data_IF_480969384508
#
_entry.id   IF_480969384508
#
_cell.length_a   1.000
_cell.length_b   1.000
_cell.length_c   1.000
_cell.angle_alpha   90.00
_cell.angle_beta   90.00
_cell.angle_gamma   90.00
#
_symmetry.space_group_name_H-M   'P 1'
#
loop_
_entity.id
_entity.type
_entity.pdbx_description
1 polymer ?
#
# COMPACT_ATOMS: atom_id res chain seq x y z
N UNK A 1 -16.44 0.14 -13.24
CA UNK A 1 -17.25 1.67 -13.07
C UNK A 1 -15.79 2.26 -13.90
N UNK A 2 -16.11 2.72 -14.73
CA UNK A 2 -15.26 3.25 -15.92
C UNK A 2 -15.40 4.60 -15.67
N UNK A 3 -13.81 5.43 -15.88
CA UNK A 3 -13.71 6.89 -15.62
C UNK A 3 -14.42 6.98 -16.99
N UNK A 4 -15.63 8.45 -16.55
CA UNK A 4 -15.54 9.33 -18.04
C UNK A 4 -14.18 9.98 -18.75
N UNK A 5 -13.80 10.21 -19.58
CA UNK A 5 -12.94 10.96 -20.78
C UNK A 5 -13.53 12.12 -20.19
N UNK A 6 -12.60 13.28 -19.86
CA UNK A 6 -12.68 14.59 -20.58
C UNK A 6 -13.23 14.69 -22.15
N UNK A 7 -14.04 15.45 -22.63
CA UNK A 7 -14.25 15.97 -23.66
C UNK A 7 -13.22 16.39 -24.70
N UNK A 8 -11.53 16.95 -24.41
CA UNK A 8 -10.79 16.91 -24.80
C UNK A 8 -9.75 16.09 -25.18
N UNK A 9 -9.99 14.73 -24.86
CA UNK A 9 -9.81 13.52 -25.46
C UNK A 9 -8.65 13.06 -25.90
N UNK A 10 -7.67 13.28 -24.94
CA UNK A 10 -6.37 13.18 -25.60
C UNK A 10 -5.39 12.22 -24.55
N UNK A 11 -6.26 11.55 -23.43
CA UNK A 11 -5.53 10.53 -22.80
C UNK A 11 -6.31 9.56 -21.96
N UNK A 12 -7.01 8.18 -22.34
CA UNK A 12 -7.56 7.37 -21.63
C UNK A 12 -6.82 7.26 -20.32
N UNK A 13 -7.63 7.90 -19.53
CA UNK A 13 -7.50 7.82 -17.53
C UNK A 13 -6.64 7.18 -17.32
N UNK A 14 -5.42 6.80 -16.36
CA UNK A 14 -4.36 5.71 -16.41
C UNK A 14 -5.21 4.41 -15.77
N UNK A 15 -6.21 4.79 -15.10
CA UNK A 15 -7.10 3.56 -14.76
C UNK A 15 -8.00 2.41 -15.32
N UNK A 16 -8.48 3.35 -16.44
CA UNK A 16 -9.15 2.51 -17.76
C UNK A 16 -7.70 2.00 -17.92
N UNK A 17 -6.55 2.02 -18.50
CA UNK A 17 -5.81 1.57 -18.65
C UNK A 17 -5.64 0.14 -18.29
N UNK A 18 -5.19 0.35 -17.03
CA UNK A 18 -4.99 -0.71 -15.74
C UNK A 18 -5.96 -1.56 -15.73
N UNK A 19 -7.14 -1.16 -15.87
CA UNK A 19 -8.74 -2.34 -16.06
C UNK A 19 -8.75 -3.11 -16.92
N UNK A 20 -7.98 -2.53 -18.51
CA UNK A 20 -8.02 -3.37 -20.00
C UNK A 20 -6.78 -4.12 -19.67
N UNK A 21 -6.17 -3.79 -19.37
CA UNK A 21 -4.89 -4.82 -19.03
C UNK A 21 -5.57 -6.02 -18.07
N UNK A 22 -5.80 -6.17 -16.77
CA UNK A 22 -6.23 -6.39 -15.88
C UNK A 22 -7.27 -8.01 -16.39
N UNK A 23 -8.03 -7.28 -17.86
CA UNK A 23 -9.15 -8.06 -18.17
C UNK A 23 -8.06 -8.96 -18.86
N UNK A 24 -7.37 -8.45 -19.70
CA UNK A 24 -6.20 -9.39 -20.60
C UNK A 24 -5.84 -10.26 -19.95
N UNK A 25 -4.86 -10.23 -19.34
CA UNK A 25 -3.80 -10.83 -18.96
C UNK A 25 -4.68 -11.67 -17.12
N UNK A 26 -5.51 -11.14 -16.25
CA UNK A 26 -6.07 -11.42 -15.17
C UNK A 26 -5.53 -10.29 -14.28
N UNK A 27 -5.88 -10.72 -13.13
CA UNK A 27 -5.49 -9.32 -11.89
C UNK A 27 -4.13 -10.04 -11.56
N UNK A 28 -4.04 -11.32 -11.18
CA UNK A 28 -3.03 -11.86 -10.34
C UNK A 28 -1.68 -11.69 -10.97
N UNK A 29 -1.44 -11.71 -12.26
CA UNK A 29 -0.31 -12.06 -13.12
C UNK A 29 -0.21 -9.97 -13.63
N UNK A 30 -0.85 -9.17 -13.74
CA UNK A 30 -0.75 -8.18 -14.09
C UNK A 30 -0.60 -7.36 -12.36
N UNK A 31 -0.80 -7.79 -11.33
CA UNK A 31 -0.43 -7.54 -9.75
C UNK A 31 1.47 -7.67 -10.05
N UNK A 32 2.23 -8.73 -10.44
CA UNK A 32 3.38 -9.93 -10.25
C UNK A 32 4.01 -8.91 -11.42
N UNK A 33 3.57 -8.33 -12.57
CA UNK A 33 4.25 -7.52 -13.56
C UNK A 33 4.28 -6.01 -13.46
N UNK A 34 3.30 -5.41 -12.50
CA UNK A 34 3.17 -4.14 -12.26
C UNK A 34 4.28 -3.73 -11.03
N UNK A 35 4.47 -5.16 -10.22
CA UNK A 35 5.51 -4.81 -8.38
C UNK A 35 4.35 -3.99 -7.67
N UNK A 36 2.96 -4.40 -8.13
CA UNK A 36 1.89 -3.70 -7.53
C UNK A 36 1.73 -4.21 -5.56
N UNK A 37 2.17 -5.60 -5.70
CA UNK A 37 2.64 -6.14 -4.31
C UNK A 37 3.81 -5.34 -3.50
N UNK A 38 4.45 -4.59 -3.70
CA UNK A 38 5.09 -3.41 -2.81
C UNK A 38 4.66 -2.38 -2.18
N UNK A 39 3.84 -1.75 -3.24
CA UNK A 39 2.89 -0.77 -2.70
C UNK A 39 1.52 -1.34 -2.10
N UNK A 40 1.12 -2.58 -1.87
CA UNK A 40 0.10 -3.06 -1.26
C UNK A 40 0.53 -3.15 0.28
N UNK A 41 1.81 -3.37 0.03
CA UNK A 41 2.31 -3.72 1.60
C UNK A 41 2.71 -2.67 2.18
N UNK A 42 3.56 -1.65 1.94
CA UNK A 42 3.46 0.20 2.24
C UNK A 42 1.97 0.91 2.76
N UNK A 43 1.03 0.83 1.52
CA UNK A 43 -0.91 0.75 2.46
C UNK A 43 -0.94 0.23 3.05
N UNK A 44 -0.66 -1.18 3.41
CA UNK A 44 -0.97 -2.03 4.64
C UNK A 44 -0.68 -1.72 5.70
N UNK A 45 0.72 -1.02 5.31
CA UNK A 45 1.85 -0.86 7.05
C UNK A 45 1.61 0.75 7.21
N UNK A 46 1.11 1.56 6.69
CA UNK A 46 0.08 2.74 6.43
C UNK A 46 -0.87 2.67 7.19
N UNK A 47 -1.83 2.04 7.06
CA UNK A 47 -3.17 1.71 7.71
C UNK A 47 -3.07 1.17 9.16
N UNK A 48 -1.79 0.10 9.45
CA UNK A 48 -1.41 0.46 10.71
C UNK A 48 -1.10 1.65 11.44
N UNK A 49 -0.14 2.20 10.76
CA UNK A 49 0.23 2.96 11.29
C UNK A 49 -0.14 3.57 11.78
N UNK A 50 -1.11 4.84 11.35
CA UNK A 50 -1.85 6.10 11.29
C UNK A 50 -3.24 5.92 12.87
N UNK A 51 -4.23 4.29 12.44
CA UNK A 51 -4.03 4.37 13.89
C UNK A 51 -3.59 4.43 14.98
N UNK A 52 -2.43 3.46 14.87
CA UNK A 52 -1.57 3.23 16.08
C UNK A 52 -0.94 4.81 16.47
N UNK A 53 -0.34 5.19 15.60
CA UNK A 53 0.61 6.71 15.85
C UNK A 53 -0.10 7.54 16.08
N UNK A 54 -1.02 8.00 15.09
CA UNK A 54 -2.00 8.98 14.42
C UNK A 54 -1.20 9.33 13.05
N UNK A 55 -2.00 10.32 12.46
CA UNK A 55 -2.15 10.30 10.74
C UNK A 55 -1.27 11.42 10.52
N UNK A 56 -0.76 12.07 11.54
CA UNK A 56 0.71 13.23 11.72
C UNK A 56 1.70 13.09 12.65
N UNK A 57 3.00 13.45 12.21
CA UNK A 57 4.06 13.95 13.02
C UNK A 57 4.25 15.17 13.65
N UNK A 58 5.01 15.03 14.86
CA UNK A 58 4.69 15.92 16.06
C UNK A 58 6.29 16.67 15.58
N UNK A 59 7.31 16.50 14.61
CA UNK A 59 8.55 17.10 14.47
C UNK A 59 8.09 18.48 13.51
N UNK A 60 8.71 19.44 13.56
CA UNK A 60 8.52 20.44 12.25
C UNK A 60 9.27 20.42 11.28
N UNK A 61 10.64 19.84 11.99
CA UNK A 61 11.73 19.73 10.67
C UNK A 61 11.74 18.39 10.04
N UNK A 62 11.98 18.33 9.00
CA UNK A 62 11.75 17.54 8.22
C UNK A 62 12.61 16.28 8.63
N UNK A 63 13.82 16.49 8.83
CA UNK A 63 15.08 15.53 9.38
C UNK A 63 14.56 15.03 10.49
N UNK A 64 13.95 15.64 11.57
CA UNK A 64 13.37 14.87 12.87
C UNK A 64 11.81 14.12 12.59
N UNK A 65 11.40 14.66 11.88
CA UNK A 65 9.98 14.00 11.00
C UNK A 65 10.15 12.39 10.53
N UNK A 66 11.73 12.55 9.62
CA UNK A 66 11.36 11.61 9.16
C UNK A 66 12.46 10.18 10.31
N UNK A 67 13.11 10.94 11.07
CA UNK A 67 13.32 10.18 12.30
C UNK A 67 12.34 9.78 13.30
N UNK A 68 11.89 10.59 13.44
CA UNK A 68 10.23 10.09 14.35
C UNK A 68 9.41 9.02 12.83
N UNK A 69 9.44 9.17 12.17
CA UNK A 69 8.62 8.32 11.03
C UNK A 69 9.55 6.96 11.29
N UNK A 70 10.99 6.62 11.00
CA UNK A 70 11.58 5.38 11.11
C UNK A 70 11.46 4.96 12.68
N UNK A 71 11.32 5.50 13.76
CA UNK A 71 11.33 5.14 15.16
C UNK A 71 10.09 4.56 14.86
N UNK A 72 8.52 5.35 14.91
CA UNK A 72 7.35 4.57 15.19
C UNK A 72 7.52 3.34 14.17
N UNK A 73 8.21 3.50 12.72
CA UNK A 73 7.63 2.19 12.27
C UNK A 73 9.24 0.69 12.33
N UNK A 74 9.87 1.12 13.43
CA UNK A 74 10.66 0.15 14.19
C UNK A 74 9.97 -0.45 15.49
N UNK A 75 8.92 0.49 15.94
CA UNK A 75 8.33 0.26 17.24
C UNK A 75 7.10 -1.17 16.70
N UNK A 76 6.40 -0.41 15.51
CA UNK A 76 4.99 -1.06 14.53
C UNK A 76 5.86 -2.25 14.31
N UNK A 77 6.34 -2.80 13.76
CA UNK A 77 7.34 -3.63 13.43
C UNK A 77 7.87 -4.75 14.78
N UNK A 78 7.98 -4.59 15.42
CA UNK A 78 8.74 -4.97 16.99
C UNK A 78 7.68 -5.56 17.38
N UNK A 79 6.00 -4.66 17.33
CA UNK A 79 5.08 -5.19 17.97
C UNK A 79 4.51 -6.02 17.15
N UNK A 80 4.27 -6.08 15.64
CA UNK A 80 3.77 -6.90 14.98
C UNK A 80 4.63 -8.68 15.36
N UNK A 81 6.14 -8.53 15.52
CA UNK A 81 6.92 -10.07 15.91
C UNK A 81 6.42 -10.29 17.02
N UNK A 82 6.08 -9.26 17.91
CA UNK A 82 5.52 -9.76 19.51
C UNK A 82 4.01 -10.45 19.27
N UNK A 83 3.06 -10.10 18.53
CA UNK A 83 1.88 -10.21 18.50
C UNK A 83 1.05 -10.73 17.37
N UNK A 84 2.35 -11.31 16.49
CA UNK A 84 1.87 -12.28 15.37
C UNK A 84 2.10 -13.82 15.92
N UNK A 85 0.93 -14.24 15.63
CA UNK A 85 0.16 -15.65 16.11
C UNK A 85 1.53 -16.34 15.15
N UNK A 86 1.72 -17.86 15.57
CA UNK A 86 2.60 -19.05 14.60
C UNK A 86 1.16 -19.97 14.06
N UNK A 87 1.11 -19.67 12.58
CA UNK A 87 0.11 -19.95 12.38
C UNK A 87 0.55 -21.38 11.05
N UNK A 88 0.35 -22.06 11.23
CA UNK A 88 0.51 -23.41 9.91
C UNK A 88 -0.42 -23.95 9.30
N UNK A 89 0.12 -25.03 8.03
CA UNK A 89 -1.23 -25.06 7.48
C UNK A 89 -1.65 -26.48 8.42
N UNK A 90 -2.98 -26.96 7.92
CA UNK A 90 -3.37 -28.06 8.79
C UNK A 90 -3.91 -28.71 7.20
N UNK A 91 -3.46 -29.96 6.75
CA UNK A 91 -4.42 -30.89 6.22
C UNK A 91 -5.27 -31.76 6.26
N UNK A 92 -6.50 -31.16 5.99
CA UNK A 92 -7.95 -31.82 6.13
C UNK A 92 -8.09 -32.90 4.93
#
# INVERSE_FOLDING_TARGET
MRWEEEPDGEQAHPRNQVLERIDQVGRQQWKQASGYHRCSLAETTLFRFKPIFGATLRRRLFDNQAVELFLKCAALNRMIQLGKPDSYKVEI
#
